data_IF_986995038171
#
_entry.id   IF_986995038171
#
_cell.length_a   1.000
_cell.length_b   1.000
_cell.length_c   1.000
_cell.angle_alpha   90.00
_cell.angle_beta   90.00
_cell.angle_gamma   90.00
#
_symmetry.space_group_name_H-M   'P 1'
#
loop_
_entity.id
_entity.type
_entity.pdbx_description
1 polymer ?
#
# COMPACT_ATOMS: atom_id res chain seq x y z
N UNK A 1 8.22 -11.59 -20.17
CA UNK A 1 8.16 -12.94 -18.81
C UNK A 1 7.23 -12.14 -18.50
N UNK A 2 6.29 -13.33 -17.39
CA UNK A 2 5.36 -12.71 -16.48
C UNK A 2 6.16 -12.17 -14.71
N UNK A 3 5.99 -11.24 -14.33
CA UNK A 3 6.70 -11.21 -13.17
C UNK A 3 5.67 -11.82 -12.11
N UNK A 4 6.37 -12.55 -11.39
CA UNK A 4 5.83 -13.55 -10.16
C UNK A 4 6.11 -12.63 -9.20
N UNK A 5 5.00 -12.68 -7.96
CA UNK A 5 5.72 -11.51 -6.62
C UNK A 5 4.78 -12.68 -5.70
N UNK A 6 5.91 -13.13 -4.54
CA UNK A 6 5.39 -13.58 -3.45
C UNK A 6 4.83 -12.34 -2.34
N UNK A 7 3.66 -11.55 -1.92
CA UNK A 7 3.00 -10.82 -1.55
C UNK A 7 3.37 -11.29 0.14
N UNK A 8 2.77 -12.27 0.29
CA UNK A 8 3.66 -12.10 2.29
C UNK A 8 4.86 -12.12 2.39
N UNK A 9 5.81 -12.81 1.55
CA UNK A 9 7.30 -12.34 2.06
C UNK A 9 7.20 -10.99 1.25
N UNK A 10 6.74 -10.18 0.60
CA UNK A 10 7.18 -8.52 0.64
C UNK A 10 6.46 -7.82 1.73
N UNK A 11 5.30 -8.70 1.98
CA UNK A 11 4.52 -8.06 4.14
C UNK A 11 4.98 -8.23 4.95
N UNK A 12 5.77 -9.12 5.14
CA UNK A 12 6.37 -9.55 6.18
C UNK A 12 7.64 -8.73 6.96
N UNK A 13 8.13 -8.14 5.83
CA UNK A 13 9.23 -6.70 6.78
C UNK A 13 8.62 -5.67 6.87
N UNK A 14 7.26 -5.55 6.87
CA UNK A 14 6.53 -4.06 6.26
C UNK A 14 5.91 -3.95 7.72
N UNK A 15 5.87 -2.64 8.11
CA UNK A 15 5.26 -2.03 9.38
C UNK A 15 3.85 -1.89 9.29
N UNK A 16 2.88 -2.94 10.44
CA UNK A 16 1.48 -3.09 10.37
C UNK A 16 1.39 -1.38 11.02
N UNK A 17 0.73 -0.31 10.04
CA UNK A 17 0.25 1.04 11.29
C UNK A 17 -1.58 0.52 11.46
N UNK A 18 -1.15 1.81 12.83
CA UNK A 18 -2.52 1.64 13.34
C UNK A 18 -3.06 2.80 12.86
N UNK A 19 -3.88 2.82 11.99
CA UNK A 19 -4.40 3.95 11.55
C UNK A 19 -3.30 4.61 10.55
N UNK A 20 -3.99 4.98 9.66
CA UNK A 20 -3.32 5.86 8.54
C UNK A 20 -3.86 7.27 8.44
N UNK A 21 -3.15 8.24 8.87
CA UNK A 21 -3.29 9.97 8.92
C UNK A 21 -2.78 10.41 8.25
N UNK A 22 -2.80 11.96 7.84
CA UNK A 22 -2.51 12.65 7.11
C UNK A 22 -1.44 12.97 8.05
N UNK A 23 -0.81 13.09 9.03
CA UNK A 23 0.15 13.44 10.05
C UNK A 23 1.29 11.98 10.22
N UNK A 24 0.72 11.20 9.54
CA UNK A 24 1.39 10.05 9.82
C UNK A 24 2.68 9.97 9.14
N UNK A 25 4.12 10.04 9.80
CA UNK A 25 5.21 10.78 9.51
C UNK A 25 6.05 9.73 8.05
N UNK A 26 6.31 10.47 7.58
CA UNK A 26 6.61 9.61 5.88
C UNK A 26 7.01 8.46 5.84
N UNK A 27 8.07 8.02 6.54
CA UNK A 27 9.10 7.39 7.02
C UNK A 27 8.03 5.84 7.56
N UNK A 28 6.80 5.95 8.37
CA UNK A 28 6.22 5.18 8.34
C UNK A 28 5.35 4.57 7.52
N UNK A 29 4.98 5.60 6.60
CA UNK A 29 4.26 4.63 5.55
C UNK A 29 5.15 4.35 4.34
N UNK A 30 6.51 4.71 4.37
CA UNK A 30 6.89 3.93 3.31
C UNK A 30 7.81 2.68 4.11
N UNK A 31 7.88 2.42 5.11
CA UNK A 31 7.81 1.15 5.94
C UNK A 31 6.90 0.08 5.85
N UNK A 32 5.19 0.94 5.47
CA UNK A 32 4.23 0.42 5.55
C UNK A 32 3.49 -0.12 4.95
N UNK A 33 4.04 0.74 3.39
CA UNK A 33 4.15 -0.44 1.88
C UNK A 33 4.80 -0.78 1.26
N UNK A 34 4.39 -1.40 0.30
CA UNK A 34 5.61 -2.47 -0.43
C UNK A 34 4.69 -1.88 -1.91
N UNK A 35 6.21 -1.21 -2.60
CA UNK A 35 5.69 -1.43 -3.82
C UNK A 35 5.60 -2.44 -4.66
N UNK A 36 5.21 -3.17 -4.98
CA UNK A 36 5.14 -4.73 -6.08
C UNK A 36 5.44 -4.36 -7.20
N UNK A 37 4.51 -3.84 -8.09
CA UNK A 37 4.82 -3.63 -9.70
C UNK A 37 4.31 -1.90 -10.40
N UNK A 38 5.03 -1.97 -11.01
CA UNK A 38 4.70 -0.45 -11.99
C UNK A 38 3.49 -1.07 -12.81
N UNK A 39 2.44 -0.37 -12.74
CA UNK A 39 1.20 -1.08 -13.79
C UNK A 39 0.44 0.44 -14.30
N UNK A 40 1.21 0.63 -15.89
CA UNK A 40 0.40 1.98 -16.47
C UNK A 40 1.22 2.73 -16.06
N UNK A 41 0.04 3.75 -15.99
CA UNK A 41 0.65 5.49 -15.42
C UNK A 41 0.17 5.26 -13.44
N UNK A 42 0.31 3.76 -13.21
CA UNK A 42 0.24 3.82 -11.92
C UNK A 42 0.99 2.67 -11.43
N UNK A 43 0.48 1.92 -9.96
CA UNK A 43 1.33 0.97 -9.40
C UNK A 43 0.27 0.29 -8.54
N UNK A 44 0.92 -1.29 -7.85
CA UNK A 44 0.30 -2.26 -7.96
C UNK A 44 1.26 -1.76 -6.15
N UNK A 45 0.41 -2.27 -5.00
CA UNK A 45 0.92 -2.02 -4.04
C UNK A 45 0.42 -2.94 -2.94
N UNK A 46 1.08 -2.91 -1.97
CA UNK A 46 0.42 -3.62 -0.57
C UNK A 46 1.03 -3.21 0.47
N UNK A 47 0.22 -3.20 1.48
CA UNK A 47 0.57 -2.43 2.97
C UNK A 47 -0.97 -3.09 3.92
N UNK A 48 -0.53 -2.91 5.45
CA UNK A 48 -1.67 -3.21 6.30
C UNK A 48 -1.44 -1.99 7.03
N UNK A 49 -2.94 -1.95 7.41
CA UNK A 49 -2.98 -1.10 8.51
C UNK A 49 -4.80 -1.17 9.31
N UNK A 50 -4.70 -1.07 10.40
CA UNK A 50 -5.91 -1.39 11.09
C UNK A 50 -6.37 0.07 11.94
N UNK A 51 -7.52 0.20 12.32
CA UNK A 51 -8.49 1.17 12.83
C UNK A 51 -9.44 2.14 11.62
N UNK A 52 -9.37 3.34 12.10
CA UNK A 52 -9.80 4.47 11.75
C UNK A 52 -8.74 5.64 10.48
N UNK A 53 -8.78 4.16 9.43
CA UNK A 53 -8.31 6.05 8.22
C UNK A 53 -8.92 7.06 7.68
N UNK A 54 -8.58 7.67 7.18
CA UNK A 54 -9.31 9.05 6.64
C UNK A 54 -9.56 8.65 5.21
N UNK A 55 -11.02 9.16 4.75
CA UNK A 55 -11.16 9.14 3.48
C UNK A 55 -10.04 9.68 2.47
N UNK A 56 -10.19 9.14 1.39
CA UNK A 56 -8.95 9.05 0.26
C UNK A 56 -9.47 9.91 -0.73
N UNK A 57 -9.04 10.17 -1.85
CA UNK A 57 -9.72 10.88 -3.22
C UNK A 57 -8.66 10.30 -4.03
N UNK A 58 -8.54 9.74 -5.17
CA UNK A 58 -8.33 9.90 -6.66
C UNK A 58 -8.53 10.75 -7.35
N UNK A 59 -7.46 11.84 -7.63
CA UNK A 59 -8.12 12.76 -8.93
C UNK A 59 -7.27 12.11 -9.95
N UNK A 60 -6.31 10.97 -10.02
CA UNK A 60 -5.29 10.81 -11.68
C UNK A 60 -6.14 9.65 -11.84
N UNK A 61 -7.14 8.96 -11.29
CA UNK A 61 -7.38 7.19 -11.58
C UNK A 61 -8.42 6.65 -10.51
N UNK A 62 -8.74 5.14 -10.86
CA UNK A 62 -9.47 4.96 -9.91
C UNK A 62 -8.69 3.77 -9.01
N UNK A 63 -8.85 3.46 -8.24
CA UNK A 63 -8.37 2.44 -7.44
C UNK A 63 -9.08 1.17 -6.79
N UNK A 64 -8.59 0.04 -6.91
CA UNK A 64 -8.83 -1.40 -7.25
C UNK A 64 -8.42 -2.16 -6.21
N UNK A 65 -9.29 -2.35 -5.10
CA UNK A 65 -8.85 -2.98 -3.58
C UNK A 65 -8.89 -4.61 -3.79
N UNK A 66 -7.69 -5.11 -3.17
CA UNK A 66 -8.22 -6.56 -2.75
C UNK A 66 -8.07 -6.56 -1.29
N UNK A 67 -8.59 -7.29 -0.98
CA UNK A 67 -8.61 -8.06 0.67
C UNK A 67 -7.66 -9.00 0.51
N UNK A 68 -6.66 -9.28 1.17
CA UNK A 68 -5.75 -10.14 1.26
C UNK A 68 -6.27 -11.42 2.59
#
# INVERSE_FOLDING_TARGET
MPQVIDIQKEMDTRTFLEGRHVDTPPEELEAAFATLARYRDGGIFAGGFSGVSRWERHRNGDEIVHVL
#
